data_IF_046494023156
#
_entry.id   IF_046494023156
#
_cell.length_a   1.000
_cell.length_b   1.000
_cell.length_c   1.000
_cell.angle_alpha   90.00
_cell.angle_beta   90.00
_cell.angle_gamma   90.00
#
_symmetry.space_group_name_H-M   'P 1'
#
loop_
_entity.id
_entity.type
_entity.pdbx_description
1 polymer ?
#
# COMPACT_ATOMS: atom_id res chain seq x y z
N UNK A 1 0.75 38.30 27.42
CA UNK A 1 0.84 36.76 27.20
C UNK A 1 -0.18 35.96 26.34
N UNK A 2 -1.40 36.54 25.71
CA UNK A 2 -2.17 36.15 24.77
C UNK A 2 -2.03 36.20 23.09
N UNK A 3 -0.92 36.90 22.71
CA UNK A 3 -0.58 36.52 21.07
C UNK A 3 0.71 35.76 20.79
N UNK A 4 1.63 35.02 21.96
CA UNK A 4 2.12 34.39 21.55
C UNK A 4 1.46 32.42 21.30
N UNK A 5 0.57 32.50 21.92
CA UNK A 5 -0.49 31.22 21.82
C UNK A 5 -1.13 31.44 20.62
N UNK A 6 -1.52 32.64 20.33
CA UNK A 6 -2.00 32.52 18.90
C UNK A 6 -1.52 32.41 17.45
N UNK A 7 -0.22 32.81 17.55
CA UNK A 7 0.99 32.16 16.41
C UNK A 7 1.38 30.96 16.52
N UNK A 8 1.64 30.23 17.85
CA UNK A 8 2.32 29.39 17.75
C UNK A 8 0.44 27.92 17.96
N UNK A 9 -0.67 28.65 17.75
CA UNK A 9 -1.66 27.82 16.85
C UNK A 9 -1.82 28.19 15.75
N UNK A 10 -1.07 29.07 15.13
CA UNK A 10 -1.49 29.82 13.54
C UNK A 10 -0.01 28.93 12.64
N UNK A 11 0.78 28.40 13.52
CA UNK A 11 1.64 27.96 13.11
C UNK A 11 2.10 26.21 12.83
N UNK A 12 0.47 25.87 13.32
CA UNK A 12 0.63 24.09 13.16
C UNK A 12 -0.60 24.00 12.11
N UNK A 13 -0.98 24.95 10.98
CA UNK A 13 -2.20 24.77 9.79
C UNK A 13 -1.59 24.39 8.36
N UNK A 14 -0.11 24.37 8.26
CA UNK A 14 0.34 24.01 6.52
C UNK A 14 1.84 23.55 6.70
N UNK A 15 1.98 22.11 7.09
CA UNK A 15 3.27 21.35 6.56
C UNK A 15 3.51 21.74 5.05
N UNK A 16 4.21 22.21 4.84
CA UNK A 16 4.64 22.43 3.64
C UNK A 16 5.43 21.19 2.81
N UNK A 17 4.95 20.58 1.95
CA UNK A 17 5.41 19.37 1.49
C UNK A 17 5.71 19.90 0.35
N UNK A 18 7.02 19.54 -0.18
CA UNK A 18 7.88 19.40 -1.42
C UNK A 18 8.12 18.22 -2.45
N UNK A 19 7.05 17.84 -3.26
CA UNK A 19 7.40 16.83 -4.67
C UNK A 19 8.74 17.06 -5.43
N UNK A 20 9.48 16.11 -5.38
CA UNK A 20 10.72 16.42 -6.03
C UNK A 20 11.49 14.60 -6.94
N UNK A 21 11.97 14.68 -7.62
CA UNK A 21 12.78 13.87 -8.21
C UNK A 21 13.25 12.66 -7.33
N UNK A 22 13.51 11.51 -6.90
CA UNK A 22 14.07 10.64 -6.48
C UNK A 22 15.32 10.90 -6.60
N UNK A 23 16.39 10.58 -5.51
CA UNK A 23 17.98 10.55 -5.74
C UNK A 23 18.31 9.18 -5.13
N UNK A 24 19.52 9.05 -5.12
CA UNK A 24 20.30 8.12 -4.52
C UNK A 24 20.41 8.09 -3.23
N UNK A 25 20.53 9.07 -2.78
CA UNK A 25 20.51 8.99 -1.25
C UNK A 25 19.33 8.76 -0.33
N UNK A 26 17.87 9.02 -0.91
CA UNK A 26 16.50 8.64 -1.34
C UNK A 26 16.07 7.15 -1.34
N UNK A 27 16.95 6.13 -1.83
CA UNK A 27 16.37 5.02 -1.78
C UNK A 27 16.18 4.30 -0.41
N UNK A 28 17.12 4.29 0.57
CA UNK A 28 16.64 3.35 1.59
C UNK A 28 15.79 3.94 2.19
N UNK A 29 15.56 5.35 2.12
CA UNK A 29 14.23 6.04 3.00
C UNK A 29 13.24 6.12 2.03
N UNK A 30 12.98 5.89 0.81
CA UNK A 30 11.69 4.99 -0.19
C UNK A 30 11.58 4.00 0.38
N UNK A 31 12.77 2.57 0.33
CA UNK A 31 12.31 1.21 0.69
C UNK A 31 11.41 1.04 2.13
N UNK A 32 12.23 1.84 3.03
CA UNK A 32 11.64 1.79 4.51
C UNK A 32 10.24 2.07 4.58
N UNK A 33 9.84 3.21 3.95
CA UNK A 33 8.60 3.93 4.17
C UNK A 33 7.29 3.29 3.00
N UNK A 34 7.66 1.90 2.27
CA UNK A 34 7.18 1.21 1.27
C UNK A 34 7.04 -0.02 2.21
N UNK A 35 8.07 -0.33 3.03
CA UNK A 35 7.91 -1.82 3.38
C UNK A 35 7.11 -1.29 4.52
N UNK A 36 6.94 0.01 5.19
CA UNK A 36 6.30 0.02 6.60
C UNK A 36 5.05 -0.05 5.93
N UNK A 37 4.72 0.63 4.63
CA UNK A 37 3.27 0.99 4.41
C UNK A 37 2.45 -0.37 3.77
N UNK A 38 3.30 -1.29 3.31
CA UNK A 38 2.14 -2.68 2.93
C UNK A 38 2.63 -3.67 4.27
N UNK A 39 3.53 -3.43 5.36
CA UNK A 39 3.18 -4.08 6.78
C UNK A 39 2.09 -4.04 7.38
N UNK A 40 1.48 -2.58 6.83
CA UNK A 40 0.32 -2.00 7.81
C UNK A 40 -0.85 -2.42 7.04
N UNK A 41 -0.61 -3.00 5.95
CA UNK A 41 -1.71 -3.89 5.43
C UNK A 41 -1.79 -4.96 6.01
N UNK A 42 -1.44 -5.27 6.84
CA UNK A 42 -1.72 -7.14 7.97
C UNK A 42 -2.85 -6.83 8.41
N UNK A 43 -2.89 -5.93 9.40
CA UNK A 43 -4.14 -5.62 10.43
C UNK A 43 -5.30 -5.69 9.61
N UNK A 44 -5.18 -4.16 8.48
CA UNK A 44 -6.92 -4.57 7.89
C UNK A 44 -7.49 -5.84 6.90
N UNK A 45 -6.57 -6.67 6.82
CA UNK A 45 -6.41 -8.23 5.75
C UNK A 45 -6.58 -9.17 7.12
N UNK A 46 -6.38 -9.36 8.18
CA UNK A 46 -6.72 -10.16 9.66
C UNK A 46 -7.86 -9.95 9.84
N UNK A 47 -8.31 -8.69 10.15
CA UNK A 47 -9.59 -8.04 10.07
C UNK A 47 -10.50 -8.67 9.60
N UNK A 48 -10.50 -8.46 8.00
CA UNK A 48 -11.49 -9.00 7.19
C UNK A 48 -11.53 -11.08 7.10
N UNK A 49 -9.98 -11.45 7.44
CA UNK A 49 -9.82 -12.67 7.45
C UNK A 49 -10.71 -13.60 7.95
N UNK A 50 -10.73 -12.49 9.69
CA UNK A 50 -11.40 -13.04 11.30
C UNK A 50 -12.95 -13.11 11.16
N UNK A 51 -13.26 -12.16 9.81
CA UNK A 51 -14.73 -11.66 10.08
C UNK A 51 -15.26 -13.05 8.61
N UNK A 52 -14.51 -13.68 8.43
CA UNK A 52 -15.48 -14.41 7.05
C UNK A 52 -15.49 -15.26 7.20
N UNK A 53 -16.86 -16.15 6.99
CA UNK A 53 -17.46 -17.18 6.94
C UNK A 53 -16.80 -18.26 7.29
N UNK A 54 -15.75 -18.59 6.33
CA UNK A 54 -14.91 -19.76 6.39
C UNK A 54 -14.08 -19.74 7.37
N UNK A 55 -13.70 -18.42 8.36
CA UNK A 55 -12.64 -18.31 9.45
C UNK A 55 -13.43 -18.84 11.11
N UNK A 56 -15.10 -18.10 10.57
CA UNK A 56 -16.45 -17.95 12.05
C UNK A 56 -16.31 -19.63 11.90
N UNK A 57 -16.34 -20.59 10.94
CA UNK A 57 -16.33 -22.11 10.73
C UNK A 57 -15.69 -23.01 11.10
N UNK A 58 -14.00 -22.69 10.82
CA UNK A 58 -12.48 -22.53 11.25
C UNK A 58 -12.71 -22.46 12.86
N UNK A 59 -13.19 -21.40 13.11
CA UNK A 59 -13.09 -20.94 15.05
C UNK A 59 -14.06 -21.73 15.79
N UNK A 60 -15.27 -21.89 15.05
CA UNK A 60 -16.21 -23.29 15.43
C UNK A 60 -15.99 -24.50 15.42
N UNK A 61 -15.06 -25.03 14.73
CA UNK A 61 -14.31 -26.39 14.65
C UNK A 61 -13.40 -26.59 15.91
N UNK A 62 -12.79 -25.42 15.97
CA UNK A 62 -11.50 -25.43 16.77
C UNK A 62 -12.13 -25.60 18.23
N UNK A 63 -12.61 -24.71 18.39
CA UNK A 63 -13.37 -24.47 19.72
C UNK A 63 -13.98 -25.89 20.28
N UNK A 64 -15.09 -26.24 19.16
CA UNK A 64 -15.62 -27.85 19.51
C UNK A 64 -14.77 -29.00 20.01
N UNK A 65 -13.68 -28.93 19.12
CA UNK A 65 -12.37 -29.92 18.75
C UNK A 65 -11.78 -29.59 20.45
N UNK A 66 -11.83 -28.47 21.09
CA UNK A 66 -10.67 -28.12 22.39
C UNK A 66 -11.78 -28.74 23.07
N UNK A 67 -12.99 -28.14 23.27
CA UNK A 67 -13.73 -28.37 24.67
C UNK A 67 -13.91 -30.01 24.26
N UNK A 68 -14.06 -30.94 23.39
CA UNK A 68 -13.94 -32.55 23.18
C UNK A 68 -12.83 -33.22 24.23
N UNK A 69 -11.93 -32.38 23.54
CA UNK A 69 -10.58 -33.30 23.90
C UNK A 69 -9.98 -33.04 25.65
N UNK A 70 -10.48 -32.07 26.09
CA UNK A 70 -10.11 -31.35 27.13
C UNK A 70 -10.87 -31.21 28.30
N UNK A 71 -12.30 -31.31 27.86
CA UNK A 71 -13.32 -31.23 29.40
C UNK A 71 -13.50 -29.78 29.24
N UNK A 72 -12.61 -28.81 29.27
CA UNK A 72 -12.13 -27.29 29.87
C UNK A 72 -13.18 -26.33 29.24
N UNK A 73 -14.48 -25.34 29.26
CA UNK A 73 -14.75 -24.61 28.68
C UNK A 73 -13.68 -23.32 28.37
N UNK A 74 -12.48 -23.13 29.36
CA UNK A 74 -11.36 -22.49 29.12
C UNK A 74 -10.60 -22.80 28.19
N UNK A 75 -10.24 -23.73 27.84
CA UNK A 75 -9.54 -23.89 26.81
C UNK A 75 -10.08 -23.74 25.18
N UNK A 76 -11.50 -23.16 25.08
CA UNK A 76 -11.99 -22.48 24.01
C UNK A 76 -11.49 -21.40 23.88
N UNK A 77 -11.55 -20.60 24.52
CA UNK A 77 -11.31 -19.02 24.04
C UNK A 77 -9.22 -19.08 24.01
N UNK A 78 -8.96 -20.36 24.60
CA UNK A 78 -7.41 -20.22 24.42
C UNK A 78 -7.12 -20.32 23.03
N UNK A 79 -8.01 -21.56 22.67
CA UNK A 79 -8.16 -22.06 21.07
C UNK A 79 -8.16 -21.15 19.90
N UNK A 80 -9.27 -19.89 20.05
CA UNK A 80 -9.12 -18.66 19.47
C UNK A 80 -8.30 -18.01 19.48
N UNK A 81 -7.82 -17.65 20.58
CA UNK A 81 -6.49 -16.51 20.64
C UNK A 81 -5.53 -17.47 19.93
N UNK A 82 -5.19 -18.69 20.04
CA UNK A 82 -4.15 -19.04 19.15
C UNK A 82 -4.51 -19.52 18.03
N UNK A 83 -5.74 -19.35 17.51
CA UNK A 83 -6.03 -19.16 15.97
C UNK A 83 -5.58 -17.71 15.52
N UNK A 84 -6.09 -17.25 15.80
CA UNK A 84 -6.10 -15.66 15.99
C UNK A 84 -4.84 -14.70 15.66
N UNK A 85 -3.79 -15.65 16.45
CA UNK A 85 -2.63 -14.97 16.31
C UNK A 85 -1.92 -15.96 15.55
N UNK A 86 -2.40 -17.42 14.98
CA UNK A 86 -1.78 -17.83 13.82
C UNK A 86 -1.85 -17.21 12.25
N UNK A 87 -3.44 -16.93 12.35
CA UNK A 87 -3.91 -15.97 11.12
C UNK A 87 -2.77 -14.94 10.80
N UNK A 88 -2.87 -14.29 12.30
CA UNK A 88 -2.01 -12.79 11.93
C UNK A 88 -0.70 -12.97 11.74
N UNK A 89 -0.21 -13.80 12.20
CA UNK A 89 1.54 -14.34 12.21
C UNK A 89 1.81 -14.53 10.33
N UNK A 90 0.49 -15.48 9.82
CA UNK A 90 0.50 -15.68 8.61
C UNK A 90 0.26 -14.73 7.24
N UNK A 91 -0.42 -13.85 8.25
CA UNK A 91 -0.85 -12.60 7.18
C UNK A 91 0.94 -11.22 7.39
N UNK A 92 1.59 -11.29 8.39
CA UNK A 92 2.49 -10.90 8.64
C UNK A 92 3.33 -11.36 7.58
N UNK A 93 3.28 -12.71 7.79
CA UNK A 93 4.46 -12.96 6.66
C UNK A 93 4.02 -12.96 5.26
N UNK A 94 3.27 -13.08 4.78
CA UNK A 94 2.49 -13.07 3.74
C UNK A 94 3.21 -11.67 3.35
N UNK A 95 2.76 -10.57 3.92
CA UNK A 95 3.10 -8.83 3.69
C UNK A 95 4.59 -8.76 3.59
N UNK A 96 5.21 -9.65 4.59
CA UNK A 96 6.73 -9.47 4.57
C UNK A 96 7.49 -9.99 3.02
N UNK A 97 7.00 -10.97 2.72
CA UNK A 97 7.25 -11.87 1.69
C UNK A 97 7.19 -10.85 0.47
N UNK A 98 5.70 -10.22 0.65
CA UNK A 98 5.23 -9.35 -0.12
C UNK A 98 6.49 -7.88 -0.73
N UNK A 99 6.18 -7.43 0.83
CA UNK A 99 7.57 -6.40 0.80
C UNK A 99 8.96 -6.99 0.08
N UNK A 100 9.60 -7.76 0.44
CA UNK A 100 10.89 -8.69 0.13
C UNK A 100 11.23 -8.53 -1.11
N UNK A 101 10.08 -9.36 -2.14
CA UNK A 101 9.58 -9.58 -3.39
C UNK A 101 9.78 -7.68 -4.32
N UNK A 102 9.25 -7.04 -3.64
CA UNK A 102 8.99 -5.46 -4.01
C UNK A 102 10.20 -5.19 -4.36
N UNK A 103 11.20 -4.79 -3.02
CA UNK A 103 12.01 -4.44 -2.47
C UNK A 103 13.33 -5.38 -3.28
N UNK A 104 13.72 -6.01 -3.60
CA UNK A 104 13.95 -7.21 -3.94
C UNK A 104 14.01 -6.51 -5.74
N UNK A 105 13.27 -6.20 -6.39
CA UNK A 105 12.56 -5.99 -7.45
C UNK A 105 13.13 -4.73 -7.53
N UNK A 106 11.77 -3.74 -8.12
CA UNK A 106 12.12 -2.51 -8.84
C UNK A 106 12.25 -1.44 -7.71
N UNK A 107 12.39 -1.77 -6.51
CA UNK A 107 13.10 -0.82 -5.69
C UNK A 107 14.36 -1.08 -4.92
N UNK A 108 14.44 -2.43 -4.98
CA UNK A 108 16.16 -2.94 -5.64
C UNK A 108 17.50 -2.14 -6.04
N UNK A 109 16.44 -2.15 -7.44
CA UNK A 109 17.19 -1.21 -8.65
C UNK A 109 16.49 -0.16 -9.05
N UNK A 110 16.52 1.06 -8.28
CA UNK A 110 15.74 2.17 -8.64
C UNK A 110 16.31 3.01 -9.62
N UNK A 111 17.74 2.78 -9.71
CA UNK A 111 18.70 3.58 -10.57
C UNK A 111 17.97 2.63 -12.06
N UNK A 112 18.16 1.41 -12.18
CA UNK A 112 17.89 0.98 -13.72
C UNK A 112 16.57 0.86 -13.71
N UNK A 113 15.45 0.35 -12.98
CA UNK A 113 13.89 0.60 -13.19
C UNK A 113 13.92 1.83 -13.17
N UNK A 114 14.22 3.36 -12.81
CA UNK A 114 13.15 4.22 -13.00
C UNK A 114 14.12 5.31 -13.36
N UNK A 115 15.26 5.84 -13.17
CA UNK A 115 15.93 6.74 -12.99
C UNK A 115 16.73 7.12 -14.42
N UNK A 116 17.38 5.58 -14.89
CA UNK A 116 18.00 5.36 -16.12
C UNK A 116 17.30 4.89 -17.13
N UNK A 117 16.24 4.77 -17.36
CA UNK A 117 15.15 4.52 -18.09
C UNK A 117 14.10 5.46 -18.64
N UNK A 118 14.91 5.31 -20.24
CA UNK A 118 13.66 6.31 -20.86
C UNK A 118 11.99 6.22 -20.73
N UNK A 119 11.47 7.29 -20.60
CA UNK A 119 10.17 7.42 -20.29
C UNK A 119 9.55 6.68 -18.89
N UNK A 120 10.82 6.57 -17.58
CA UNK A 120 10.28 6.23 -16.69
C UNK A 120 10.60 7.31 -15.32
N UNK A 121 10.43 7.70 -14.22
CA UNK A 121 10.44 8.74 -13.38
C UNK A 121 10.10 8.17 -12.01
N UNK A 122 10.74 8.73 -11.21
CA UNK A 122 10.41 8.93 -9.83
C UNK A 122 10.12 9.55 -8.75
N UNK A 123 9.12 9.78 -8.34
CA UNK A 123 9.16 10.96 -7.37
C UNK A 123 8.94 10.54 -5.66
N UNK A 124 9.75 11.83 -4.78
CA UNK A 124 9.53 11.73 -3.43
C UNK A 124 9.42 12.60 -2.78
N UNK A 125 8.18 12.57 -2.13
CA UNK A 125 7.69 13.55 -1.16
C UNK A 125 8.52 14.12 0.40
N UNK A 126 9.01 15.13 0.14
CA UNK A 126 9.38 15.88 1.68
C UNK A 126 8.69 16.43 2.29
N UNK A 127 8.54 16.06 3.92
CA UNK A 127 7.48 16.32 4.65
C UNK A 127 8.33 17.19 5.61
N UNK A 128 7.98 18.37 6.00
CA UNK A 128 8.70 19.13 7.03
C UNK A 128 7.99 19.17 8.31
N UNK A 129 8.88 18.70 9.24
CA UNK A 129 8.62 18.94 10.53
C UNK A 129 9.83 19.69 11.12
N UNK A 130 9.79 20.09 12.09
CA UNK A 130 11.42 21.27 12.61
C UNK A 130 12.31 20.29 12.91
N UNK A 131 12.83 19.45 11.94
CA UNK A 131 14.15 18.46 11.82
C UNK A 131 14.53 18.39 10.63
N UNK A 132 15.04 16.96 10.35
CA UNK A 132 15.80 16.36 9.20
C UNK A 132 14.36 16.65 8.50
N UNK A 133 14.65 16.72 7.02
CA UNK A 133 13.73 16.27 6.09
C UNK A 133 13.57 14.80 6.00
N UNK A 134 11.72 14.59 6.29
CA UNK A 134 11.50 12.94 6.20
C UNK A 134 10.88 13.02 5.03
N UNK A 135 11.12 11.84 3.99
CA UNK A 135 10.38 11.11 3.17
C UNK A 135 9.24 10.99 3.63
N UNK A 136 7.93 11.12 3.20
CA UNK A 136 6.37 10.95 3.25
C UNK A 136 6.04 10.46 2.25
N UNK A 137 5.79 9.93 1.19
CA UNK A 137 5.60 9.50 0.42
C UNK A 137 6.60 9.16 -1.15
N UNK A 138 5.76 8.55 -2.22
CA UNK A 138 7.08 7.99 -3.31
C UNK A 138 4.99 7.93 -4.36
N UNK A 139 6.00 8.13 -5.31
CA UNK A 139 5.38 7.72 -7.07
C UNK A 139 6.48 7.25 -7.98
N UNK A 140 6.33 5.51 -8.28
CA UNK A 140 7.03 5.52 -9.76
C UNK A 140 5.99 5.55 -11.13
N UNK A 141 6.53 6.19 -11.83
CA UNK A 141 6.19 6.25 -13.31
C UNK A 141 7.27 5.01 -14.22
N UNK A 142 6.79 4.33 -15.05
CA UNK A 142 7.31 3.85 -15.66
C UNK A 142 6.51 3.12 -16.93
N UNK A 143 7.15 2.57 -18.19
CA UNK A 143 6.63 1.99 -19.44
C UNK A 143 5.88 0.52 -18.95
N UNK A 144 4.38 0.22 -19.52
CA UNK A 144 3.91 -0.50 -19.22
C UNK A 144 4.53 -1.92 -19.92
N UNK A 145 4.40 -2.66 -19.13
CA UNK A 145 5.35 -4.21 -19.80
C UNK A 145 4.34 -4.77 -21.28
N UNK A 146 4.87 -4.67 -22.43
CA UNK A 146 4.40 -5.05 -23.58
C UNK A 146 3.36 -4.19 -24.04
N UNK A 147 3.20 -2.50 -23.51
CA UNK A 147 1.90 -1.49 -24.21
C UNK A 147 2.89 -0.43 -23.64
N UNK A 148 3.49 -0.50 -25.06
CA UNK A 148 4.32 0.85 -25.54
C UNK A 148 4.03 2.13 -25.36
N UNK A 149 2.67 2.22 -25.46
CA UNK A 149 1.50 3.57 -25.52
C UNK A 149 1.26 3.72 -23.93
N UNK A 150 1.78 3.14 -22.97
CA UNK A 150 0.97 2.99 -21.75
C UNK A 150 2.28 3.15 -20.88
N UNK A 151 1.36 4.20 -19.69
CA UNK A 151 2.52 4.44 -18.52
C UNK A 151 1.96 3.46 -17.21
N UNK A 152 2.85 2.77 -16.35
CA UNK A 152 2.96 2.24 -15.43
C UNK A 152 2.90 2.82 -14.69
N UNK A 153 1.61 3.63 -13.30
CA UNK A 153 1.69 4.26 -11.84
C UNK A 153 2.33 3.49 -11.22
N UNK A 154 2.91 2.93 -10.60
CA UNK A 154 3.43 2.13 -9.42
C UNK A 154 3.96 2.44 -8.04
N UNK A 155 4.22 2.25 -6.82
CA UNK A 155 4.74 2.52 -6.00
C UNK A 155 4.17 3.98 -5.10
N UNK A 156 2.87 4.24 -5.26
CA UNK A 156 2.08 5.44 -4.44
C UNK A 156 2.00 5.30 -2.86
N UNK A 157 2.63 5.93 -2.51
CA UNK A 157 2.81 5.83 -1.28
C UNK A 157 2.54 6.82 -0.36
N UNK A 158 2.18 6.75 0.64
CA UNK A 158 1.68 8.26 1.58
C UNK A 158 2.06 7.35 2.90
N UNK A 159 2.91 8.44 3.87
CA UNK A 159 3.41 7.87 5.31
C UNK A 159 1.68 8.44 6.26
N UNK A 160 1.20 7.56 6.93
CA UNK A 160 -0.08 7.51 7.77
C UNK A 160 -0.10 8.47 8.00
N UNK A 161 0.89 9.10 9.32
CA UNK A 161 0.79 10.77 9.63
C UNK A 161 0.73 11.80 8.57
N UNK A 162 1.00 11.58 7.79
CA UNK A 162 0.86 12.38 6.13
C UNK A 162 -0.53 12.25 5.34
N UNK A 163 -1.32 11.31 5.38
CA UNK A 163 -2.79 11.07 4.86
C UNK A 163 -3.52 11.76 4.75
N UNK A 164 -4.55 11.93 4.30
CA UNK A 164 -6.05 12.81 4.25
C UNK A 164 -5.86 14.14 4.11
N UNK A 165 -4.59 14.80 3.52
CA UNK A 165 -3.79 16.34 3.41
C UNK A 165 -4.18 16.39 1.78
N UNK A 166 -4.55 16.01 1.29
CA UNK A 166 -4.42 15.75 -0.39
C UNK A 166 -3.21 15.32 -1.19
N UNK A 167 -1.76 14.68 -0.33
CA UNK A 167 -0.48 14.68 -0.77
C UNK A 167 -0.77 13.52 -2.14
N UNK A 168 -1.53 12.01 -1.93
CA UNK A 168 -1.68 11.24 -2.67
C UNK A 168 -2.58 11.49 -4.34
N UNK A 169 -3.48 12.69 -4.08
CA UNK A 169 -3.80 13.09 -5.10
C UNK A 169 -2.87 14.17 -5.93
N UNK A 170 -2.11 15.19 -5.42
CA UNK A 170 -1.15 16.00 -5.76
C UNK A 170 0.29 14.64 -6.45
N UNK A 171 0.42 13.91 -6.03
CA UNK A 171 1.64 12.51 -6.48
C UNK A 171 0.97 12.25 -7.45
N UNK A 172 -0.56 11.45 -7.68
CA UNK A 172 -1.16 11.27 -8.78
C UNK A 172 -1.06 12.44 -9.56
N UNK A 173 -1.45 13.44 -9.72
CA UNK A 173 -1.37 14.36 -10.80
C UNK A 173 -0.12 14.80 -11.27
N UNK A 174 0.71 14.47 -10.27
CA UNK A 174 2.67 14.68 -11.10
C UNK A 174 2.87 13.56 -11.69
N UNK A 175 2.31 12.18 -11.62
CA UNK A 175 2.39 10.95 -12.09
C UNK A 175 1.68 11.13 -13.64
N UNK A 176 0.46 12.05 -14.17
CA UNK A 176 -0.11 12.20 -15.01
C UNK A 176 0.24 13.20 -15.98
N UNK A 177 0.48 14.31 -15.47
CA UNK A 177 1.62 15.30 -15.71
C UNK A 177 2.50 14.59 -16.74
N UNK A 178 3.42 14.39 -16.04
CA UNK A 178 4.68 13.29 -16.37
C UNK A 178 4.23 12.43 -17.86
N UNK A 179 3.40 11.42 -17.58
CA UNK A 179 2.90 10.72 -18.31
C UNK A 179 2.20 10.85 -20.01
N UNK A 180 1.82 12.39 -19.87
CA UNK A 180 1.29 13.24 -20.89
C UNK A 180 2.67 14.16 -21.39
N UNK A 181 3.14 14.27 -21.01
CA UNK A 181 4.53 15.24 -21.37
C UNK A 181 5.70 14.48 -22.18
N UNK A 182 5.60 12.95 -21.17
CA UNK A 182 6.60 11.58 -21.94
C UNK A 182 5.63 10.67 -23.23
N UNK A 183 4.48 11.55 -23.77
CA UNK A 183 3.25 11.20 -24.66
C UNK A 183 2.97 9.72 -25.09
N UNK A 184 2.96 9.22 -23.65
CA UNK A 184 2.30 8.06 -23.20
C UNK A 184 0.16 8.43 -23.65
N UNK A 185 -0.47 7.61 -24.20
CA UNK A 185 -1.74 8.07 -23.92
C UNK A 185 -2.76 7.42 -23.04
N UNK A 186 -1.77 6.52 -22.56
CA UNK A 186 -2.81 5.62 -21.84
C UNK A 186 -1.83 5.77 -20.09
N UNK A 187 -2.32 5.31 -18.92
CA UNK A 187 -1.89 4.71 -17.98
C UNK A 187 -2.54 3.79 -16.83
N UNK A 188 -1.49 3.02 -16.50
CA UNK A 188 -1.89 2.00 -15.83
C UNK A 188 -2.00 1.70 -14.32
N UNK A 189 -2.55 1.36 -13.12
CA UNK A 189 -2.65 1.13 -11.59
C UNK A 189 -2.75 -0.23 -12.02
N UNK A 190 -1.57 -0.94 -10.97
CA UNK A 190 -2.30 -2.39 -10.02
C UNK A 190 -2.27 -2.11 -8.83
N UNK A 191 -3.26 -2.10 -7.91
CA UNK A 191 -4.22 -2.07 -6.88
C UNK A 191 -4.86 -3.39 -6.40
N UNK A 192 -5.14 -3.50 -5.06
CA UNK A 192 -6.24 -4.38 -4.75
C UNK A 192 -7.45 -4.08 -3.55
N UNK A 193 -8.61 -4.39 -3.57
CA UNK A 193 -9.22 -4.55 -2.87
C UNK A 193 -9.33 -3.82 -1.35
N UNK A 194 -8.30 -4.56 -0.67
CA UNK A 194 -7.88 -3.82 0.37
C UNK A 194 -7.98 -2.72 0.61
N UNK A 195 -7.37 -1.89 -0.53
CA UNK A 195 -6.88 -0.70 -0.65
C UNK A 195 -7.68 0.29 -0.81
N UNK A 196 -8.44 0.50 -0.26
CA UNK A 196 -9.99 1.29 -0.47
C UNK A 196 -9.62 2.65 -0.71
N UNK A 197 -8.78 3.22 0.39
CA UNK A 197 -8.14 4.75 0.42
C UNK A 197 -7.64 5.22 -1.74
N UNK A 198 -6.84 3.98 -1.69
CA UNK A 198 -6.65 4.41 -3.51
C UNK A 198 -7.50 4.00 -4.19
N UNK A 199 -8.54 3.31 -4.47
CA UNK A 199 -9.18 3.05 -4.67
C UNK A 199 -10.15 4.21 -5.26
N UNK A 200 -10.71 4.93 -4.16
CA UNK A 200 -11.31 6.07 -3.84
C UNK A 200 -10.53 7.17 -4.44
N UNK A 201 -9.37 7.19 -4.65
CA UNK A 201 -8.52 7.94 -5.37
C UNK A 201 -8.19 7.87 -6.71
N UNK A 202 -8.11 6.70 -7.23
CA UNK A 202 -8.26 6.44 -8.54
C UNK A 202 -8.95 6.56 -9.03
N UNK A 203 -10.54 6.19 -8.53
CA UNK A 203 -11.45 6.39 -9.23
C UNK A 203 -12.11 8.04 -9.48
N UNK A 204 -11.83 8.55 -8.29
CA UNK A 204 -12.18 10.47 -8.58
C UNK A 204 -11.24 10.91 -9.81
N UNK A 205 -9.75 9.82 -9.55
CA UNK A 205 -9.05 10.64 -11.10
C UNK A 205 -9.45 9.98 -12.09
N UNK A 206 -10.45 9.34 -12.45
CA UNK A 206 -11.48 8.83 -13.18
C UNK A 206 -10.55 7.56 -14.06
N UNK A 207 -10.12 6.74 -13.02
CA UNK A 207 -9.79 5.67 -13.46
C UNK A 207 -10.74 4.40 -13.74
N UNK A 208 -10.17 3.51 -14.90
CA UNK A 208 -11.56 2.79 -14.70
C UNK A 208 -10.77 1.15 -14.37
N UNK A 209 -11.57 0.21 -13.49
CA UNK A 209 -11.58 -1.02 -13.76
C UNK A 209 -11.66 -1.51 -14.88
N UNK A 210 -10.66 -2.43 -15.36
CA UNK A 210 -10.44 -2.98 -16.83
C UNK A 210 -10.49 -4.60 -16.52
N UNK A 211 -9.73 -4.78 -15.17
CA UNK A 211 -9.29 -6.70 -15.18
C UNK A 211 -9.39 -6.83 -13.71
N UNK A 212 -9.80 -7.44 -13.22
CA UNK A 212 -9.64 -8.12 -12.09
C UNK A 212 -9.18 -9.56 -11.78
N UNK A 213 -8.35 -9.55 -10.79
CA UNK A 213 -7.87 -11.18 -11.06
C UNK A 213 -7.36 -11.56 -9.31
N UNK A 214 -7.51 -12.86 -9.19
CA UNK A 214 -6.97 -13.43 -7.97
C UNK A 214 -5.28 -13.64 -8.25
N UNK A 215 -4.81 -13.72 -7.22
CA UNK A 215 -3.19 -13.89 -7.59
C UNK A 215 -2.96 -15.37 -7.08
N UNK A 216 -1.93 -16.03 -8.26
CA UNK A 216 -1.68 -17.33 -8.93
C UNK A 216 -1.02 -18.08 -8.31
N UNK A 217 -0.63 -18.10 -7.10
CA UNK A 217 -0.45 -18.37 -5.86
C UNK A 217 -2.03 -18.92 -4.64
N UNK A 218 -2.79 -19.46 -5.36
CA UNK A 218 -4.10 -19.42 -5.27
C UNK A 218 -4.63 -21.14 -4.24
N UNK A 219 -3.49 -21.39 -3.93
CA UNK A 219 -3.19 -22.90 -3.36
C UNK A 219 -3.20 -22.80 -1.17
N UNK A 220 -3.08 -21.50 -1.20
CA UNK A 220 -2.93 -21.10 0.24
C UNK A 220 -4.51 -21.15 1.07
N UNK A 221 -4.62 -21.78 2.38
CA UNK A 221 -5.93 -21.70 3.64
C UNK A 221 -6.19 -20.15 3.47
N UNK A 222 -5.00 -19.04 3.61
CA UNK A 222 -4.53 -17.88 3.63
C UNK A 222 -5.70 -16.85 2.73
N UNK A 223 -5.25 -17.87 1.41
CA UNK A 223 -5.87 -16.50 0.56
C UNK A 223 -7.57 -16.74 0.52
N UNK A 224 -7.84 -18.03 0.54
CA UNK A 224 -9.35 -18.44 0.69
C UNK A 224 -10.10 -17.90 1.66
N UNK A 225 -9.65 -17.18 2.71
CA UNK A 225 -9.92 -16.79 4.05
C UNK A 225 -9.59 -15.09 4.10
N UNK A 226 -8.29 -14.66 3.20
CA UNK A 226 -8.19 -12.98 3.16
C UNK A 226 -8.87 -12.79 2.00
N UNK A 227 -9.54 -13.51 0.99
CA UNK A 227 -10.33 -13.18 -0.73
C UNK A 227 -9.48 -11.31 -1.00
N UNK A 228 -8.44 -11.52 -1.08
CA UNK A 228 -7.99 -10.24 -1.69
C UNK A 228 -8.06 -10.42 -3.04
N UNK A 229 -8.75 -9.63 -3.95
CA UNK A 229 -8.33 -9.25 -5.43
C UNK A 229 -7.79 -8.36 -6.13
N UNK A 230 -6.88 -8.33 -6.58
CA UNK A 230 -6.16 -7.22 -7.34
C UNK A 230 -6.97 -7.32 -8.28
N UNK A 231 -6.71 -5.61 -8.63
CA UNK A 231 -7.43 -4.99 -9.91
C UNK A 231 -6.46 -4.52 -10.42
N UNK A 232 -6.45 -4.23 -12.40
CA UNK A 232 -6.08 -3.27 -13.02
C UNK A 232 -6.85 -2.30 -13.55
N UNK A 233 -6.31 -1.30 -13.23
CA UNK A 233 -7.06 0.09 -13.38
C UNK A 233 -6.22 0.89 -14.42
N UNK A 234 -7.28 1.52 -15.51
CA UNK A 234 -6.69 2.26 -16.74
C UNK A 234 -7.38 3.59 -16.40
N UNK A 235 -6.28 4.55 -16.89
CA UNK A 235 -6.82 6.11 -17.51
C UNK A 235 -6.23 6.15 -19.12
N UNK A 236 -7.88 6.69 -19.51
CA UNK A 236 -6.90 7.47 -21.28
C UNK A 236 -6.38 8.74 -20.75
N UNK A 237 -5.56 9.36 -21.25
CA UNK A 237 -4.82 10.49 -21.37
C UNK A 237 -5.12 12.01 -21.44
#
# INVERSE_FOLDING_TARGET
MATRSAEEKAGRSCQAWRIRRCREEDVEAVRRIYADAVMEQAWPTFRRATRSPRALALAGAAGGLSLAVTGRPLAVPLAWLGLAALVYVACRYFYAALARGILGGDLGDVEGSFLGRAGACFWVVEGGGSGAPRLVGTLGAKPAPGEPAACELCRLTVALSCRRRGLGRDLLETGLVFARGSGYTECTVYTSDIHHAALALYGKAGFQLQRAFQPPEAGSLLHSICQVTDYQLRLKL
#
